data_IF_622714324581
#
_entry.id   IF_622714324581
#
_cell.length_a   1.000
_cell.length_b   1.000
_cell.length_c   1.000
_cell.angle_alpha   90.00
_cell.angle_beta   90.00
_cell.angle_gamma   90.00
#
_symmetry.space_group_name_H-M   'P 1'
#
loop_
_entity.id
_entity.type
_entity.pdbx_description
1 polymer ?
#
# COMPACT_ATOMS: atom_id res chain seq x y z
N UNK A 1 -4.68 -16.79 -14.31
CA UNK A 1 -4.45 -15.29 -13.29
C UNK A 1 -5.08 -15.62 -11.93
N UNK A 2 -4.39 -15.33 -10.93
CA UNK A 2 -5.00 -15.81 -9.68
C UNK A 2 -5.28 -14.21 -9.11
N UNK A 3 -5.55 -13.09 -9.84
CA UNK A 3 -5.69 -11.87 -9.68
C UNK A 3 -7.35 -11.85 -8.98
N UNK A 4 -7.75 -11.23 -7.79
CA UNK A 4 -8.63 -10.95 -7.65
C UNK A 4 -9.77 -9.58 -8.30
N UNK A 5 -9.07 -8.99 -9.14
CA UNK A 5 -9.58 -7.92 -9.83
C UNK A 5 -8.80 -7.84 -11.34
N UNK A 6 -9.57 -8.11 -12.08
CA UNK A 6 -9.26 -7.49 -13.61
C UNK A 6 -9.85 -6.42 -14.13
N UNK A 7 -9.02 -6.09 -15.28
CA UNK A 7 -9.90 -4.99 -15.89
C UNK A 7 -10.94 -5.12 -16.40
N UNK A 8 -11.74 -4.13 -16.45
CA UNK A 8 -13.06 -4.27 -16.85
C UNK A 8 -13.17 -4.04 -18.32
N UNK A 9 -13.07 -5.05 -19.42
CA UNK A 9 -13.18 -5.16 -20.99
C UNK A 9 -14.32 -4.78 -21.45
N UNK A 10 -15.13 -4.12 -20.88
CA UNK A 10 -16.18 -3.21 -21.41
C UNK A 10 -16.16 -1.86 -21.28
N UNK A 11 -15.03 -1.41 -20.03
CA UNK A 11 -15.16 -0.07 -19.69
C UNK A 11 -14.11 0.30 -20.76
N UNK A 12 -14.47 1.59 -21.41
CA UNK A 12 -13.96 2.18 -22.46
C UNK A 12 -13.64 3.77 -21.52
N UNK A 13 -12.51 4.19 -22.07
CA UNK A 13 -12.73 5.45 -22.51
C UNK A 13 -13.08 6.56 -22.75
N UNK A 14 -13.98 7.68 -22.35
CA UNK A 14 -15.15 8.06 -22.69
C UNK A 14 -14.69 9.10 -23.47
N UNK A 15 -15.43 9.54 -24.50
CA UNK A 15 -14.81 10.66 -25.05
C UNK A 15 -14.38 12.24 -25.10
N UNK A 16 -13.34 12.20 -25.74
CA UNK A 16 -13.33 14.16 -24.71
C UNK A 16 -12.47 13.82 -23.33
N UNK A 17 -12.19 12.64 -22.76
CA UNK A 17 -11.34 12.69 -21.68
C UNK A 17 -9.91 13.13 -22.12
N UNK A 18 -9.44 12.75 -22.79
CA UNK A 18 -8.21 13.04 -23.92
C UNK A 18 -7.99 14.54 -23.58
N UNK A 19 -8.91 15.19 -23.91
CA UNK A 19 -9.20 16.65 -24.53
C UNK A 19 -9.16 17.71 -22.90
N UNK A 20 -8.85 17.36 -22.06
CA UNK A 20 -9.46 17.99 -20.61
C UNK A 20 -7.95 18.21 -20.22
N UNK A 21 -7.70 19.69 -20.33
CA UNK A 21 -5.74 20.47 -19.86
C UNK A 21 -5.83 20.05 -18.53
N UNK A 22 -5.16 19.54 -18.32
CA UNK A 22 -4.53 20.02 -16.78
C UNK A 22 -4.64 21.03 -16.25
N UNK A 23 -4.13 22.03 -17.03
CA UNK A 23 -4.46 23.41 -16.61
C UNK A 23 -5.02 24.27 -17.18
N UNK A 24 -6.07 25.12 -16.28
CA UNK A 24 -7.15 25.99 -17.22
C UNK A 24 -6.91 27.37 -16.62
N UNK A 25 -7.10 28.82 -17.82
CA UNK A 25 -7.07 29.77 -17.06
C UNK A 25 -7.92 30.39 -15.70
N UNK A 26 -7.52 30.87 -14.84
CA UNK A 26 -8.00 31.39 -13.65
C UNK A 26 -9.55 32.17 -14.20
N UNK A 27 -10.68 32.02 -14.29
CA UNK A 27 -11.77 33.08 -14.25
C UNK A 27 -12.04 33.75 -13.62
N UNK A 28 -11.62 33.36 -12.03
CA UNK A 28 -12.01 34.51 -10.77
C UNK A 28 -10.57 35.52 -10.81
N UNK A 29 -8.92 34.93 -11.80
CA UNK A 29 -8.47 36.45 -11.44
C UNK A 29 -8.62 37.69 -12.38
N UNK A 30 -8.39 38.37 -12.04
CA UNK A 30 -8.73 39.94 -11.97
C UNK A 30 -7.32 40.66 -12.44
N UNK A 31 -7.31 41.21 -13.42
CA UNK A 31 -5.89 42.30 -13.72
C UNK A 31 -5.73 43.48 -12.53
N UNK A 32 -5.09 43.48 -12.19
CA UNK A 32 -4.38 44.10 -10.46
C UNK A 32 -4.60 45.76 -11.17
N UNK A 33 -5.28 46.42 -10.29
CA UNK A 33 -5.52 48.20 -10.43
C UNK A 33 -3.97 48.19 -11.13
N UNK A 34 -2.90 48.14 -10.14
CA UNK A 34 -1.77 48.93 -10.37
C UNK A 34 -0.73 47.80 -11.99
N UNK A 35 -1.23 47.50 -12.51
CA UNK A 35 -0.44 47.05 -14.00
C UNK A 35 -0.60 47.74 -15.01
N UNK A 36 0.69 48.21 -14.93
CA UNK A 36 1.15 48.87 -16.46
C UNK A 36 1.39 48.02 -17.55
N UNK A 37 0.48 48.16 -18.88
CA UNK A 37 0.61 47.55 -19.90
C UNK A 37 1.55 47.99 -21.12
N UNK A 38 2.09 49.74 -20.54
CA UNK A 38 3.05 50.13 -21.63
C UNK A 38 4.54 49.28 -20.99
N UNK A 39 4.62 49.02 -19.80
CA UNK A 39 5.80 48.53 -19.15
C UNK A 39 6.14 47.09 -18.90
N UNK A 40 5.24 46.63 -18.28
CA UNK A 40 4.50 45.13 -18.33
C UNK A 40 4.17 44.24 -19.33
N UNK A 41 3.82 44.91 -20.42
CA UNK A 41 2.80 44.06 -21.44
C UNK A 41 1.75 43.80 -21.02
N UNK A 42 0.64 42.79 -22.03
CA UNK A 42 -0.33 42.44 -22.07
C UNK A 42 -0.85 41.62 -20.58
N UNK A 43 -1.76 42.13 -20.21
CA UNK A 43 -1.70 40.73 -18.73
C UNK A 43 -2.09 39.64 -19.51
N UNK A 44 -1.62 38.36 -18.66
CA UNK A 44 -2.58 37.01 -18.74
C UNK A 44 -2.80 36.23 -17.60
N UNK A 45 -4.07 36.27 -17.26
CA UNK A 45 -4.43 35.22 -16.39
C UNK A 45 -3.41 34.12 -16.04
N UNK A 46 -3.47 33.50 -14.84
CA UNK A 46 -2.60 32.78 -14.19
C UNK A 46 -3.27 31.38 -14.41
N UNK A 47 -2.65 30.60 -15.14
CA UNK A 47 -2.58 28.85 -15.39
C UNK A 47 -2.95 28.26 -13.93
N UNK A 48 -4.27 27.57 -13.21
CA UNK A 48 -5.01 27.20 -12.01
C UNK A 48 -5.20 25.63 -12.61
N UNK A 49 -4.75 24.52 -11.73
CA UNK A 49 -5.21 22.54 -12.23
C UNK A 49 -6.44 22.65 -12.51
N UNK A 50 -6.89 22.29 -13.43
CA UNK A 50 -8.32 21.84 -13.92
C UNK A 50 -9.19 20.66 -12.99
N UNK A 51 -9.88 21.17 -12.30
CA UNK A 51 -10.53 20.78 -11.88
C UNK A 51 -10.94 19.17 -11.40
N UNK A 52 -11.60 19.09 -12.92
CA UNK A 52 -12.02 18.03 -13.94
C UNK A 52 -10.91 17.26 -14.89
N UNK A 53 -9.49 17.72 -14.58
CA UNK A 53 -8.31 16.80 -15.08
C UNK A 53 -8.30 15.62 -14.06
N UNK A 54 -8.49 14.49 -14.45
CA UNK A 54 -8.74 13.13 -13.24
C UNK A 54 -7.26 12.62 -12.99
N UNK A 55 -6.13 12.96 -14.56
CA UNK A 55 -5.17 12.70 -14.81
C UNK A 55 -5.33 11.19 -15.83
N UNK A 56 -3.92 10.52 -16.21
CA UNK A 56 -4.70 9.40 -17.59
C UNK A 56 -5.27 8.89 -16.76
N UNK A 57 -6.62 8.66 -18.13
CA UNK A 57 -7.82 7.51 -17.97
C UNK A 57 -7.00 5.74 -17.71
N UNK A 58 -7.54 5.28 -16.74
CA UNK A 58 -7.33 3.67 -16.56
C UNK A 58 -8.72 2.77 -16.16
N UNK A 59 -8.51 2.39 -17.16
CA UNK A 59 -9.88 1.02 -17.09
C UNK A 59 -10.16 0.42 -15.61
N UNK A 60 -11.63 0.64 -14.93
CA UNK A 60 -12.08 0.06 -13.27
C UNK A 60 -11.37 -1.21 -14.02
N UNK A 61 -11.50 -1.66 -12.24
CA UNK A 61 -11.14 -2.77 -12.10
C UNK A 61 -12.20 -3.49 -12.06
N UNK A 62 -12.91 -4.67 -12.25
CA UNK A 62 -14.07 -5.18 -11.72
C UNK A 62 -13.90 -7.10 -10.80
N UNK A 63 -14.30 -7.44 -9.99
CA UNK A 63 -14.12 -8.63 -9.80
C UNK A 63 -14.03 -9.76 -10.68
N UNK A 64 -13.12 -10.67 -10.68
CA UNK A 64 -12.88 -11.80 -11.74
C UNK A 64 -13.72 -12.85 -11.49
N UNK A 65 -14.66 -13.35 -12.06
CA UNK A 65 -15.26 -14.26 -11.83
C UNK A 65 -14.84 -15.56 -12.04
N UNK A 66 -13.34 -15.64 -11.87
CA UNK A 66 -11.94 -16.81 -11.94
C UNK A 66 -11.47 -16.99 -11.00
N UNK A 67 -11.72 -16.42 -10.13
CA UNK A 67 -11.05 -16.11 -8.84
C UNK A 67 -11.52 -16.60 -7.97
N UNK A 68 -10.42 -17.91 -7.61
CA UNK A 68 -10.83 -18.72 -6.66
C UNK A 68 -10.45 -18.63 -4.97
N UNK A 69 -10.33 -17.76 -4.81
CA UNK A 69 -9.29 -16.92 -3.54
C UNK A 69 -8.10 -16.98 -3.50
N UNK A 70 -7.26 -16.64 -2.70
CA UNK A 70 -5.68 -16.89 -1.90
C UNK A 70 -5.61 -18.60 -1.82
N UNK A 71 -4.78 -19.31 -2.86
CA UNK A 71 -4.49 -20.13 -2.42
C UNK A 71 -3.86 -20.59 -1.66
N UNK A 72 -4.20 -21.82 -0.46
CA UNK A 72 -3.61 -22.18 0.55
C UNK A 72 -3.56 -23.37 0.78
N UNK A 73 -2.01 -24.07 0.88
CA UNK A 73 -1.86 -25.29 1.46
C UNK A 73 -2.87 -25.90 1.61
N UNK A 74 -2.93 -27.23 1.57
CA UNK A 74 -3.82 -28.50 2.00
C UNK A 74 -3.26 -28.37 3.62
N UNK A 75 -3.31 -28.92 4.53
CA UNK A 75 -3.16 -29.51 5.97
C UNK A 75 -2.85 -30.62 5.82
N UNK A 76 -2.05 -30.97 5.57
CA UNK A 76 -1.45 -32.76 5.67
C UNK A 76 -0.96 -33.00 6.80
N UNK A 77 -1.30 -34.14 7.31
CA UNK A 77 -1.25 -34.44 8.88
C UNK A 77 0.42 -34.88 8.73
N UNK A 78 1.09 -34.36 9.85
CA UNK A 78 2.70 -35.13 10.19
C UNK A 78 2.60 -36.20 10.17
N UNK A 79 3.27 -37.35 9.66
CA UNK A 79 3.03 -38.40 9.96
C UNK A 79 5.02 -38.64 11.17
N UNK A 80 5.34 -37.54 11.41
CA UNK A 80 6.20 -37.56 12.52
C UNK A 80 6.08 -36.88 13.29
N UNK A 81 4.27 -36.73 13.92
CA UNK A 81 4.11 -35.58 14.82
C UNK A 81 3.35 -37.19 15.90
N UNK A 82 4.45 -37.31 17.14
CA UNK A 82 3.89 -38.30 17.99
C UNK A 82 3.36 -37.26 19.59
N UNK A 83 2.37 -37.21 19.85
CA UNK A 83 2.27 -36.96 21.04
C UNK A 83 2.68 -37.59 22.77
N UNK A 84 3.55 -36.67 22.97
CA UNK A 84 4.26 -37.56 24.23
C UNK A 84 3.94 -36.74 25.76
N UNK A 85 3.12 -37.73 26.29
CA UNK A 85 2.29 -37.06 27.43
C UNK A 85 3.63 -37.21 28.36
N UNK A 86 4.69 -37.94 28.19
CA UNK A 86 5.73 -37.65 29.06
C UNK A 86 6.77 -36.17 28.90
N UNK A 87 6.77 -35.21 27.86
CA UNK A 87 7.64 -34.03 28.06
C UNK A 87 7.69 -33.49 28.83
N UNK A 88 6.71 -33.44 30.30
CA UNK A 88 7.33 -32.82 31.72
C UNK A 88 8.25 -33.79 32.50
N UNK A 89 8.23 -35.25 32.36
CA UNK A 89 8.66 -36.17 33.20
C UNK A 89 10.08 -36.25 33.15
N UNK A 90 11.13 -35.41 33.89
CA UNK A 90 12.56 -35.63 33.79
C UNK A 90 12.59 -37.08 35.17
N UNK A 91 13.07 -38.31 34.25
CA UNK A 91 13.31 -39.17 35.10
C UNK A 91 14.47 -38.93 36.29
N UNK A 92 15.26 -38.57 36.13
CA UNK A 92 16.47 -37.85 37.04
C UNK A 92 17.14 -36.78 36.73
N UNK A 93 16.85 -36.03 37.54
CA UNK A 93 17.71 -34.77 37.93
C UNK A 93 18.63 -34.56 38.61
N UNK A 94 20.35 -34.59 38.68
CA UNK A 94 20.44 -34.69 39.71
C UNK A 94 21.92 -33.80 39.69
N UNK A 95 21.83 -32.71 38.55
CA UNK A 95 22.77 -31.53 38.47
C UNK A 95 22.45 -30.42 37.92
N UNK A 96 22.96 -29.55 37.93
CA UNK A 96 21.96 -27.51 38.12
C UNK A 96 23.64 -27.12 36.96
N UNK A 97 23.26 -27.16 35.89
CA UNK A 97 24.22 -26.33 35.26
C UNK A 97 23.47 -24.82 34.45
N UNK A 98 24.64 -23.77 35.25
CA UNK A 98 23.64 -22.42 34.90
C UNK A 98 24.48 -21.89 33.63
N UNK A 99 24.19 -21.78 32.89
CA UNK A 99 24.99 -21.37 31.56
C UNK A 99 23.97 -19.61 31.31
N UNK A 100 24.63 -18.43 31.10
CA UNK A 100 24.03 -17.05 31.15
C UNK A 100 25.08 -15.87 30.44
N UNK A 101 24.33 -16.23 29.45
CA UNK A 101 25.27 -14.98 28.33
C UNK A 101 24.74 -13.32 28.48
N UNK A 102 25.92 -12.36 28.82
CA UNK A 102 25.31 -11.31 30.12
C UNK A 102 26.55 -10.31 29.29
N UNK A 103 25.72 -8.93 28.98
CA UNK A 103 26.60 -8.10 28.10
C UNK A 103 27.44 -6.91 28.87
N UNK A 104 26.68 -7.04 30.30
CA UNK A 104 27.46 -5.89 31.56
C UNK A 104 26.84 -6.59 32.62
N UNK A 105 28.28 -6.36 33.67
CA UNK A 105 28.07 -6.77 35.12
C UNK A 105 26.98 -6.62 36.23
N UNK A 106 26.60 -6.97 36.87
CA UNK A 106 25.83 -7.23 38.24
C UNK A 106 24.75 -7.83 38.39
N UNK A 107 24.68 -8.68 38.09
CA UNK A 107 23.72 -10.10 38.24
C UNK A 107 23.92 -10.71 39.37
N UNK A 108 23.54 -10.78 40.90
CA UNK A 108 23.47 -11.90 41.85
C UNK A 108 22.70 -12.70 41.77
N UNK A 109 22.73 -14.04 41.55
CA UNK A 109 21.34 -14.91 41.98
C UNK A 109 22.06 -15.34 43.11
N UNK A 110 21.12 -15.66 44.48
CA UNK A 110 21.51 -16.56 45.02
C UNK A 110 21.09 -18.14 45.04
N UNK A 111 21.33 -19.09 45.55
CA UNK A 111 20.88 -20.32 45.52
C UNK A 111 20.91 -21.04 46.85
#
# INVERSE_FOLDING_TARGET
EDKEFILDANDSKPEGYDNILEEIPDQNARKPEDWNTEEKGEWKAPMIPNPEYKGPWKPKKIKNPNYKGKWKAPIIDNPEFVADPNIYVYPNLRYVGIELWQKKHGARSNM
#
